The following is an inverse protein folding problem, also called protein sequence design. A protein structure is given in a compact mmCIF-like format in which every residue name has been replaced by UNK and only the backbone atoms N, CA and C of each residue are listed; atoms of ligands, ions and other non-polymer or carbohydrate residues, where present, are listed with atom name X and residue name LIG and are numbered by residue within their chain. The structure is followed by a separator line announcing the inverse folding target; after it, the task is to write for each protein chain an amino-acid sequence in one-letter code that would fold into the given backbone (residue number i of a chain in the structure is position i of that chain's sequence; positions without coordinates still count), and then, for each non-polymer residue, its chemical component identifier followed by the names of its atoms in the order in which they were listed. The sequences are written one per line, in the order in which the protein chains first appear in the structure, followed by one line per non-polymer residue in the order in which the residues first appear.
data_IF_863888840936
#
_entry.id   IF_863888840936
#
_cell.length_a   1.000
_cell.length_b   1.000
_cell.length_c   1.000
_cell.angle_alpha   90.00
_cell.angle_beta   90.00
_cell.angle_gamma   90.00
#
_symmetry.space_group_name_H-M   'P 1'
#
loop_
_entity.id
_entity.type
_entity.pdbx_description
1 polymer ?
#
# COMPACT_ATOMS: atom_id res chain seq x y z
N UNK A 1 11.16 16.95 -47.29
CA UNK A 1 11.00 16.09 -47.16
C UNK A 1 9.29 15.80 -47.00
N UNK A 2 8.67 15.27 -47.92
CA UNK A 2 7.16 15.43 -48.69
C UNK A 2 7.01 13.70 -48.81
N UNK A 3 5.83 13.15 -47.63
CA UNK A 3 5.93 11.63 -47.68
C UNK A 3 4.68 11.91 -48.73
N UNK A 4 5.18 11.03 -49.92
CA UNK A 4 4.18 10.97 -51.12
C UNK A 4 3.06 9.32 -50.70
N UNK A 5 1.82 9.42 -50.55
CA UNK A 5 0.86 8.42 -50.05
C UNK A 5 0.57 7.99 -51.36
N UNK A 6 0.42 6.56 -51.20
CA UNK A 6 0.44 5.49 -52.02
C UNK A 6 -1.23 5.16 -52.55
N UNK A 7 -1.78 5.72 -53.31
CA UNK A 7 -3.13 4.82 -53.43
C UNK A 7 -3.32 3.78 -54.16
N UNK A 8 -3.34 2.62 -53.77
CA UNK A 8 -3.36 1.74 -54.90
C UNK A 8 -5.08 1.61 -54.89
N UNK A 9 -5.38 1.50 -56.43
CA UNK A 9 -6.41 1.44 -57.27
C UNK A 9 -6.74 0.06 -57.08
N UNK A 10 -8.33 0.23 -56.52
CA UNK A 10 -9.01 -1.15 -56.48
C UNK A 10 -10.25 -0.66 -57.29
N UNK A 11 -10.47 -1.40 -58.50
CA UNK A 11 -11.60 -1.08 -59.19
C UNK A 11 -12.91 -2.01 -58.41
N UNK A 12 -13.79 -1.34 -58.62
CA UNK A 12 -15.32 -1.55 -58.74
C UNK A 12 -16.36 -0.62 -57.99
N UNK A 13 -16.76 -0.91 -59.21
CA UNK A 13 -18.45 -0.13 -59.46
C UNK A 13 -19.37 0.15 -58.26
N UNK A 14 -19.07 1.53 -57.95
CA UNK A 14 -20.31 2.08 -57.22
C UNK A 14 -20.63 3.36 -57.59
N UNK A 15 -21.65 3.70 -57.46
CA UNK A 15 -22.76 4.84 -58.46
C UNK A 15 -22.35 5.51 -57.75
N UNK A 16 -22.85 7.05 -58.67
CA UNK A 16 -22.03 7.89 -58.28
C UNK A 16 -22.93 8.94 -56.90
N UNK A 17 -24.03 8.40 -56.27
CA UNK A 17 -24.39 8.30 -56.05
C UNK A 17 -23.94 8.34 -54.11
N UNK A 18 -23.38 6.77 -54.19
CA UNK A 18 -22.59 6.12 -52.92
C UNK A 18 -20.96 7.77 -52.57
N UNK A 19 -20.99 8.04 -53.72
CA UNK A 19 -19.53 8.51 -53.51
C UNK A 19 -19.79 9.78 -52.97
N UNK A 20 -20.95 10.97 -53.30
CA UNK A 20 -21.68 11.65 -52.96
C UNK A 20 -21.85 11.78 -51.40
N UNK A 21 -22.29 10.90 -50.93
CA UNK A 21 -22.75 10.42 -49.32
C UNK A 21 -21.44 10.35 -48.60
N UNK A 22 -20.43 9.70 -48.93
CA UNK A 22 -19.09 9.08 -48.41
C UNK A 22 -18.43 10.93 -47.96
N UNK A 23 -18.55 11.76 -49.35
CA UNK A 23 -17.99 13.00 -49.44
C UNK A 23 -18.76 14.00 -48.15
N UNK A 24 -20.04 13.90 -48.18
CA UNK A 24 -20.77 14.60 -47.32
C UNK A 24 -20.26 13.84 -45.54
N UNK A 25 -20.03 12.74 -45.82
CA UNK A 25 -20.39 12.37 -44.17
C UNK A 25 -18.47 12.73 -43.59
N UNK A 26 -17.39 12.85 -44.73
CA UNK A 26 -16.14 13.67 -44.13
C UNK A 26 -15.69 14.93 -43.89
N UNK A 27 -16.88 15.53 -44.85
CA UNK A 27 -16.98 17.19 -44.63
C UNK A 27 -18.11 17.08 -42.87
N UNK A 28 -18.67 16.41 -43.12
CA UNK A 28 -19.34 16.96 -41.59
C UNK A 28 -18.86 16.51 -40.45
N UNK A 29 -17.83 14.90 -40.68
CA UNK A 29 -16.80 14.72 -39.57
C UNK A 29 -15.75 16.02 -39.44
N UNK A 30 -14.87 16.96 -40.51
CA UNK A 30 -14.19 17.43 -40.44
C UNK A 30 -14.45 18.89 -39.74
N UNK A 31 -15.98 19.52 -40.50
CA UNK A 31 -16.41 20.19 -39.32
C UNK A 31 -17.19 20.27 -38.11
N UNK A 32 -17.37 19.23 -37.55
CA UNK A 32 -17.38 18.68 -36.31
C UNK A 32 -16.16 18.87 -35.52
N UNK A 33 -15.21 18.06 -36.22
CA UNK A 33 -13.50 18.22 -35.41
C UNK A 33 -13.49 19.70 -35.40
N UNK A 34 -13.75 20.77 -36.08
CA UNK A 34 -13.12 21.95 -35.89
C UNK A 34 -14.13 22.86 -34.99
N UNK A 35 -15.47 22.55 -34.93
CA UNK A 35 -16.13 22.95 -33.89
C UNK A 35 -16.15 22.65 -32.69
N UNK A 36 -15.95 21.13 -32.67
CA UNK A 36 -15.45 20.71 -31.28
C UNK A 36 -13.84 21.64 -30.65
N UNK A 37 -12.81 21.56 -31.44
CA UNK A 37 -11.64 22.23 -31.48
C UNK A 37 -11.61 23.85 -31.08
N UNK A 38 -12.77 24.52 -31.95
CA UNK A 38 -13.14 26.10 -31.64
C UNK A 38 -13.89 26.21 -30.33
N UNK A 39 -14.80 25.30 -29.77
CA UNK A 39 -15.47 25.21 -28.66
C UNK A 39 -14.50 24.89 -27.19
N UNK A 40 -13.26 23.80 -27.48
CA UNK A 40 -12.68 23.49 -26.20
C UNK A 40 -11.52 24.66 -26.47
N UNK A 41 -11.35 25.36 -27.35
CA UNK A 41 -10.18 26.86 -27.52
C UNK A 41 -10.92 27.63 -26.75
N UNK A 42 -12.10 27.83 -26.94
CA UNK A 42 -13.22 28.51 -26.49
C UNK A 42 -13.08 28.60 -24.69
N UNK A 43 -13.32 27.59 -24.41
CA UNK A 43 -13.76 26.99 -22.76
C UNK A 43 -12.38 27.21 -22.91
N UNK A 44 -11.02 26.69 -23.15
CA UNK A 44 -9.41 27.47 -22.83
C UNK A 44 -9.73 28.93 -22.42
N UNK A 45 -9.48 29.83 -23.38
CA UNK A 45 -9.69 30.91 -23.41
C UNK A 45 -10.50 31.56 -21.89
N UNK A 46 -11.83 30.64 -22.01
CA UNK A 46 -12.56 31.34 -20.93
C UNK A 46 -12.42 30.55 -19.42
N UNK A 47 -11.71 29.58 -19.26
CA UNK A 47 -10.75 29.71 -18.29
C UNK A 47 -9.54 29.94 -18.03
N UNK A 48 -8.73 30.33 -18.97
CA UNK A 48 -7.70 31.32 -18.64
C UNK A 48 -7.98 32.30 -18.21
N UNK A 49 -9.22 33.37 -18.94
CA UNK A 49 -9.90 35.15 -17.76
C UNK A 49 -10.77 34.35 -16.83
N UNK A 50 -10.71 33.37 -16.13
CA UNK A 50 -11.45 33.09 -14.86
C UNK A 50 -10.21 32.89 -14.15
N UNK A 51 -9.06 32.18 -14.51
CA UNK A 51 -7.93 31.79 -13.50
C UNK A 51 -7.20 33.22 -13.67
N UNK A 52 -7.28 34.11 -14.83
CA UNK A 52 -6.53 36.00 -14.61
C UNK A 52 -7.43 36.30 -13.71
N UNK A 53 -8.61 36.33 -13.32
CA UNK A 53 -9.57 37.47 -12.76
C UNK A 53 -9.78 36.64 -10.94
N UNK A 54 -9.02 35.20 -10.99
CA UNK A 54 -9.07 34.68 -9.56
C UNK A 54 -7.40 35.60 -9.00
N UNK A 55 -6.83 35.37 -9.99
CA UNK A 55 -5.50 35.70 -9.37
C UNK A 55 -5.59 37.09 -9.15
N UNK A 56 -6.28 37.93 -9.96
CA UNK A 56 -6.36 39.69 -9.10
C UNK A 56 -7.19 39.47 -8.01
N UNK A 57 -8.40 38.80 -7.98
CA UNK A 57 -8.78 38.94 -6.34
C UNK A 57 -8.03 38.52 -5.33
N UNK A 58 -7.35 37.47 -5.75
CA UNK A 58 -6.55 36.83 -4.76
C UNK A 58 -5.18 37.51 -3.98
N UNK A 59 -5.23 38.36 -4.87
CA UNK A 59 -4.31 39.70 -5.01
C UNK A 59 -4.89 40.47 -3.93
N UNK A 60 -5.95 41.09 -4.31
CA UNK A 60 -6.78 42.05 -3.60
C UNK A 60 -7.05 41.18 -2.24
N UNK A 61 -7.44 40.55 -2.18
CA UNK A 61 -7.87 39.55 -1.14
C UNK A 61 -6.12 39.60 0.33
N UNK A 62 -5.08 39.55 -0.13
CA UNK A 62 -3.81 39.34 0.24
C UNK A 62 -3.06 41.06 0.63
N UNK A 63 -3.46 41.44 -0.14
CA UNK A 63 -3.49 43.38 0.07
C UNK A 63 -4.09 43.68 1.21
N UNK A 64 -5.39 43.62 0.92
CA UNK A 64 -6.77 43.90 2.19
C UNK A 64 -6.23 43.40 3.53
N UNK A 65 -5.77 41.77 3.70
CA UNK A 65 -5.21 41.62 4.65
C UNK A 65 -4.33 41.88 5.90
N UNK A 66 -3.10 42.64 4.20
CA UNK A 66 -2.13 43.12 4.82
C UNK A 66 -2.45 44.21 5.26
N UNK A 67 -3.37 45.10 4.84
CA UNK A 67 -3.63 46.23 5.64
C UNK A 67 -4.74 46.00 6.73
N UNK A 68 -5.25 45.09 6.79
CA UNK A 68 -6.16 44.86 8.37
C UNK A 68 -5.29 44.40 9.35
N UNK A 69 -3.96 44.81 9.35
CA UNK A 69 -3.36 44.72 10.65
C UNK A 69 -3.50 43.41 11.12
N UNK A 70 -4.00 42.59 10.86
CA UNK A 70 -4.70 41.28 12.18
C UNK A 70 -3.30 40.52 12.22
N UNK A 71 -2.25 40.70 12.33
CA UNK A 71 -0.71 39.80 12.74
C UNK A 71 -1.37 38.91 13.63
N UNK A 72 -1.84 37.32 13.01
CA UNK A 72 -2.10 36.41 14.06
C UNK A 72 -0.85 36.27 14.82
N UNK A 73 -0.30 36.10 16.14
CA UNK A 73 0.75 35.84 16.84
C UNK A 73 1.45 34.66 16.40
N UNK A 74 2.05 34.42 15.52
CA UNK A 74 2.57 32.97 14.62
C UNK A 74 3.76 32.98 15.17
N UNK A 75 4.11 31.91 16.39
CA UNK A 75 5.10 31.67 17.46
C UNK A 75 6.43 31.99 16.92
N UNK A 76 7.60 32.47 17.63
CA UNK A 76 9.02 31.96 17.21
C UNK A 76 9.39 31.07 16.46
N UNK A 77 8.71 29.70 17.19
CA UNK A 77 9.30 28.46 16.11
C UNK A 77 8.39 28.27 14.75
N UNK A 78 7.50 28.72 14.37
CA UNK A 78 6.98 29.47 13.25
C UNK A 78 8.01 30.22 12.28
N UNK A 79 8.53 31.23 12.60
CA UNK A 79 9.57 31.93 11.94
C UNK A 79 11.13 31.20 11.31
N UNK A 80 11.72 30.53 12.95
CA UNK A 80 12.78 29.75 12.67
C UNK A 80 12.15 28.53 11.21
N UNK A 81 10.89 27.82 11.39
CA UNK A 81 11.01 26.63 10.59
C UNK A 81 10.55 27.48 9.11
N UNK A 82 10.02 28.31 8.92
CA UNK A 82 10.08 29.68 8.07
C UNK A 82 11.53 30.03 7.48
N UNK A 83 12.32 30.18 8.20
CA UNK A 83 13.60 30.68 7.82
C UNK A 83 14.38 29.10 7.26
N UNK A 84 14.72 28.66 8.29
CA UNK A 84 15.32 26.98 7.88
C UNK A 84 14.68 26.92 6.26
N UNK A 85 13.55 26.67 6.06
CA UNK A 85 12.08 26.53 5.13
C UNK A 85 13.12 27.24 3.86
N UNK A 86 13.21 28.30 3.86
CA UNK A 86 13.80 28.88 2.99
C UNK A 86 15.12 29.11 2.48
N UNK A 87 16.01 28.75 3.69
CA UNK A 87 17.50 28.74 3.52
C UNK A 87 17.89 27.13 2.81
N UNK A 88 17.42 26.05 3.34
CA UNK A 88 17.74 24.93 3.37
C UNK A 88 17.17 24.15 2.18
N UNK A 89 15.99 24.67 1.61
CA UNK A 89 15.40 24.02 0.85
C UNK A 89 14.65 24.47 -0.46
N UNK A 90 14.99 25.14 -0.52
CA UNK A 90 15.03 26.22 -1.57
C UNK A 90 15.69 25.36 -2.79
N UNK A 91 17.20 24.93 -2.66
CA UNK A 91 18.19 24.21 -3.30
C UNK A 91 17.64 22.60 -4.28
N UNK A 92 16.95 22.08 -2.88
CA UNK A 92 16.41 20.61 -3.14
C UNK A 92 14.83 20.85 -3.74
N UNK A 93 14.76 20.70 -4.77
CA UNK A 93 13.06 21.11 -5.25
C UNK A 93 12.30 20.67 -4.38
N UNK A 94 11.26 21.60 -3.85
CA UNK A 94 10.05 21.18 -2.87
C UNK A 94 9.13 20.44 -3.39
N UNK A 95 9.28 19.36 -4.21
CA UNK A 95 8.58 18.23 -4.48
C UNK A 95 9.54 17.35 -3.94
N UNK A 96 10.84 17.33 -3.93
CA UNK A 96 11.43 16.25 -3.22
C UNK A 96 11.25 15.47 -2.24
N UNK A 97 10.91 16.91 -1.46
CA UNK A 97 11.13 16.97 0.48
C UNK A 97 10.00 16.32 0.44
N UNK A 98 8.80 17.06 -0.05
CA UNK A 98 7.69 16.80 0.40
C UNK A 98 7.04 14.81 -0.26
N UNK A 99 7.85 14.75 -1.06
CA UNK A 99 7.98 12.55 -1.23
C UNK A 99 8.60 11.86 -0.41
N UNK A 100 9.88 12.85 -0.13
CA UNK A 100 10.60 11.63 1.37
C UNK A 100 9.74 12.08 2.26
N UNK A 101 9.47 13.19 2.67
CA UNK A 101 8.24 13.24 3.82
C UNK A 101 7.28 12.41 3.73
N UNK A 102 6.10 12.33 2.51
CA UNK A 102 5.23 11.42 2.71
C UNK A 102 5.45 9.86 2.74
N UNK A 103 6.82 9.54 1.72
CA UNK A 103 7.33 7.92 2.32
C UNK A 103 7.64 8.35 3.90
N UNK A 104 8.57 8.40 4.62
CA UNK A 104 8.76 8.65 5.78
C UNK A 104 7.47 8.53 6.76
N UNK A 105 6.45 9.45 6.67
CA UNK A 105 5.52 9.13 7.31
C UNK A 105 4.39 8.11 6.86
N UNK A 106 4.20 7.93 5.91
CA UNK A 106 3.71 6.33 5.65
C UNK A 106 4.26 5.17 6.10
N UNK A 107 5.42 5.20 5.81
CA UNK A 107 6.33 4.39 7.14
C UNK A 107 6.24 3.85 8.29
N UNK A 108 6.22 5.19 8.82
CA UNK A 108 5.41 5.47 10.39
C UNK A 108 4.30 4.83 10.95
N UNK A 109 3.59 5.08 9.88
CA UNK A 109 1.89 4.91 10.06
C UNK A 109 1.61 3.31 9.26
N UNK A 110 2.76 2.69 9.01
CA UNK A 110 1.90 1.56 8.65
C UNK A 110 2.87 0.50 10.12
N UNK A 111 4.43 1.11 10.06
CA UNK A 111 4.83 0.47 11.94
C UNK A 111 3.76 0.49 12.80
N UNK A 112 3.10 1.66 13.00
CA UNK A 112 2.14 1.84 14.04
C UNK A 112 1.16 0.83 14.28
N UNK A 113 0.44 0.74 12.88
CA UNK A 113 -0.13 -0.33 12.26
C UNK A 113 0.00 -1.88 12.51
N UNK A 114 0.87 -1.92 12.20
CA UNK A 114 1.18 -3.88 12.39
C UNK A 114 1.59 -3.73 13.91
N UNK A 115 2.73 -2.79 14.57
CA UNK A 115 2.69 -3.09 15.88
C UNK A 115 1.24 -3.14 16.52
N UNK A 116 -0.08 -2.32 16.45
CA UNK A 116 -1.17 -2.13 16.88
C UNK A 116 -1.81 -3.27 16.81
N UNK A 117 -1.76 -4.13 14.94
CA UNK A 117 -2.57 -5.62 14.90
C UNK A 117 -1.57 -7.12 15.78
N UNK A 118 -0.22 -6.39 15.96
CA UNK A 118 0.16 -7.66 16.83
C UNK A 118 -0.27 -7.27 18.14
N UNK A 119 -0.35 -6.56 18.73
CA UNK A 119 -0.79 -6.14 19.95
C UNK A 119 -2.09 -7.09 20.39
N UNK A 120 -2.96 -6.46 19.25
CA UNK A 120 -4.36 -7.56 19.22
C UNK A 120 -4.38 -9.35 19.53
N UNK A 121 -3.28 -8.99 17.92
CA UNK A 121 -3.39 -11.02 18.30
C UNK A 121 -2.54 -11.60 19.61
N UNK A 122 -1.47 -10.33 20.09
CA UNK A 122 -1.11 -11.48 21.36
C UNK A 122 -2.08 -11.22 22.72
N UNK A 123 -2.92 -10.71 22.52
CA UNK A 123 -3.74 -10.02 23.45
C UNK A 123 -4.91 -11.55 23.17
N UNK A 124 -5.12 -11.74 21.93
CA UNK A 124 -6.31 -13.29 21.67
C UNK A 124 -5.45 -14.40 21.61
N UNK A 125 -4.34 -14.29 21.77
CA UNK A 125 -3.58 -16.02 22.13
C UNK A 125 -3.55 -15.99 23.85
N UNK A 126 -3.25 -14.64 24.36
CA UNK A 126 -3.03 -14.66 25.96
C UNK A 126 -4.44 -15.05 26.34
N UNK A 127 -5.74 -14.62 25.54
CA UNK A 127 -6.82 -14.79 26.76
C UNK A 127 -7.30 -16.44 26.32
N UNK A 128 -6.44 -17.12 24.76
CA UNK A 128 -6.83 -18.26 24.61
C UNK A 128 -6.33 -19.25 25.68
N UNK A 129 -4.75 -18.87 25.75
CA UNK A 129 -4.00 -19.50 26.65
C UNK A 129 -4.18 -19.78 27.90
N UNK A 130 -3.91 -18.63 28.78
CA UNK A 130 -3.65 -18.07 29.98
C UNK A 130 -4.88 -18.08 31.03
N UNK A 131 -5.97 -17.21 29.90
CA UNK A 131 -7.05 -17.12 31.10
C UNK A 131 -8.31 -18.27 30.99
N UNK A 132 -8.06 -19.02 29.74
CA UNK A 132 -9.06 -20.21 29.55
C UNK A 132 -8.69 -21.57 29.93
N UNK A 133 -9.27 -21.84 31.64
CA UNK A 133 -8.76 -23.06 31.91
C UNK A 133 -10.16 -24.25 31.29
N UNK A 134 -11.36 -23.96 30.92
CA UNK A 134 -11.74 -24.96 30.20
C UNK A 134 -12.43 -24.97 28.71
N UNK A 135 -13.04 -26.02 28.23
CA UNK A 135 -12.64 -25.97 26.38
C UNK A 135 -13.60 -25.27 26.24
N UNK A 136 -14.60 -24.87 26.71
CA UNK A 136 -16.22 -23.79 26.56
C UNK A 136 -15.43 -22.68 27.10
N UNK A 137 -14.76 -22.37 28.01
CA UNK A 137 -14.00 -20.75 27.76
C UNK A 137 -13.01 -20.19 27.06
N UNK A 138 -12.38 -21.66 26.07
CA UNK A 138 -11.23 -20.91 25.19
C UNK A 138 -12.11 -21.14 24.23
N UNK A 139 -13.16 -21.60 23.77
CA UNK A 139 -14.31 -20.95 22.17
C UNK A 139 -14.66 -19.53 22.91
N UNK A 140 -15.00 -19.80 24.06
CA UNK A 140 -15.37 -18.07 24.04
C UNK A 140 -14.89 -17.15 24.15
N UNK A 141 -13.43 -17.68 24.35
CA UNK A 141 -11.84 -16.36 24.44
C UNK A 141 -12.26 -16.35 23.31
N UNK A 142 -11.62 -17.64 22.02
CA UNK A 142 -11.15 -17.32 20.61
C UNK A 142 -12.10 -16.45 19.55
N UNK A 143 -13.64 -16.58 20.02
CA UNK A 143 -14.44 -15.92 18.95
C UNK A 143 -15.06 -14.78 19.60
N UNK A 144 -15.35 -14.09 21.40
CA UNK A 144 -15.12 -13.05 21.98
C UNK A 144 -14.46 -11.79 21.29
N UNK A 145 -13.16 -11.81 21.60
CA UNK A 145 -12.51 -11.17 21.04
C UNK A 145 -12.38 -10.65 19.62
N UNK A 146 -12.41 -11.30 18.40
CA UNK A 146 -12.49 -11.18 17.10
C UNK A 146 -14.29 -10.39 16.77
N UNK A 147 -15.09 -11.06 17.77
CA UNK A 147 -16.25 -10.23 17.38
C UNK A 147 -16.50 -8.67 17.85
N UNK A 148 -15.60 -8.24 19.00
CA UNK A 148 -16.23 -7.43 19.63
C UNK A 148 -15.08 -6.54 18.62
N UNK A 149 -13.90 -6.58 18.28
CA UNK A 149 -12.97 -6.03 17.43
C UNK A 149 -13.88 -5.53 15.89
N UNK A 150 -14.20 -6.21 15.60
CA UNK A 150 -15.45 -6.42 14.30
C UNK A 150 -16.42 -5.29 14.37
N UNK A 151 -17.06 -5.34 15.51
CA UNK A 151 -18.08 -5.00 15.85
C UNK A 151 -17.48 -3.12 16.01
N UNK A 152 -16.49 -3.13 16.76
CA UNK A 152 -15.90 -2.02 17.31
C UNK A 152 -15.76 -1.23 16.06
N UNK A 153 -14.99 -2.11 14.94
CA UNK A 153 -14.23 -1.29 13.63
C UNK A 153 -15.37 -0.71 12.61
N UNK A 154 -16.30 -1.71 12.74
CA UNK A 154 -17.73 -0.93 12.23
C UNK A 154 -18.28 -0.10 12.49
N UNK A 155 -18.52 -0.22 14.14
CA UNK A 155 -19.13 1.07 14.67
C UNK A 155 -18.56 2.50 14.53
N UNK A 156 -17.30 2.58 14.87
CA UNK A 156 -16.22 3.37 14.88
C UNK A 156 -16.22 4.14 13.10
N UNK A 157 -15.98 3.37 12.07
CA UNK A 157 -16.06 3.43 10.90
C UNK A 157 -17.36 4.67 10.21
N UNK A 158 -18.37 3.35 10.60
CA UNK A 158 -19.91 4.37 10.25
C UNK A 158 -20.20 5.73 11.51
N UNK A 159 -19.80 5.73 12.60
CA UNK A 159 -19.92 6.54 13.04
C UNK A 159 -18.76 8.34 12.70
N UNK A 160 -17.59 7.67 12.50
CA UNK A 160 -16.50 9.19 12.57
C UNK A 160 -16.73 8.97 10.48
N UNK A 161 -16.48 8.18 9.67
CA UNK A 161 -16.52 9.01 8.56
C UNK A 161 -16.52 7.62 7.93
N UNK A 162 -17.75 7.10 7.34
CA UNK A 162 -17.78 6.19 6.60
C UNK A 162 -17.85 5.94 5.49
N UNK A 163 -17.36 7.15 4.34
CA UNK A 163 -16.55 7.05 3.34
C UNK A 163 -14.99 6.52 3.31
N UNK A 164 -14.88 6.23 4.77
CA UNK A 164 -13.43 5.26 4.70
C UNK A 164 -13.88 4.15 4.31
N UNK A 165 -15.16 3.18 4.28
CA UNK A 165 -15.22 1.55 4.16
C UNK A 165 -14.64 1.45 3.32
N UNK A 166 -14.49 0.24 3.10
CA UNK A 166 -13.59 -0.70 1.80
C UNK A 166 -12.31 -0.18 1.57
N UNK A 167 -11.75 -0.57 0.55
CA UNK A 167 -10.45 -0.41 0.11
C UNK A 167 -9.94 1.02 -0.26
N UNK A 168 -10.72 1.94 -1.35
CA UNK A 168 -10.71 3.23 -1.41
C UNK A 168 -10.01 3.29 -2.70
N UNK A 169 -9.26 2.39 -3.53
CA UNK A 169 -8.58 2.00 -4.74
C UNK A 169 -9.83 2.22 -6.08
N UNK A 170 -10.83 2.36 -6.13
CA UNK A 170 -12.10 2.60 -7.21
C UNK A 170 -12.22 3.85 -6.69
N UNK A 171 -12.25 4.63 -5.80
CA UNK A 171 -12.17 5.93 -5.48
C UNK A 171 -11.12 6.73 -5.48
N UNK A 172 -10.02 6.02 -5.45
CA UNK A 172 -8.66 6.69 -5.82
C UNK A 172 -8.56 6.82 -7.33
N UNK A 173 -8.86 6.13 -8.06
CA UNK A 173 -9.23 5.86 -9.94
C UNK A 173 -10.09 6.51 -10.22
N UNK A 174 -11.21 6.79 -9.29
CA UNK A 174 -11.96 8.13 -10.35
C UNK A 174 -11.27 9.36 -9.55
N UNK A 175 -10.63 9.79 -8.76
CA UNK A 175 -10.03 10.99 -7.97
C UNK A 175 -9.04 11.51 -9.59
N UNK A 176 -8.10 10.46 -9.34
CA UNK A 176 -7.48 10.72 -10.55
C UNK A 176 -7.43 10.47 -12.09
N UNK A 177 -8.72 10.45 -12.19
CA UNK A 177 -9.05 10.99 -13.70
C UNK A 177 -10.19 12.23 -13.45
N UNK A 178 -9.95 12.90 -12.37
CA UNK A 178 -10.38 14.11 -12.57
C UNK A 178 -11.51 14.43 -11.57
N UNK A 179 -12.20 13.09 -11.40
CA UNK A 179 -13.59 13.55 -10.61
C UNK A 179 -13.58 13.55 -9.33
N UNK A 180 -14.20 14.76 -8.43
CA UNK A 180 -13.89 15.18 -7.20
C UNK A 180 -14.89 15.02 -6.19
N UNK A 181 -14.20 13.90 -5.37
CA UNK A 181 -15.22 12.78 -4.38
C UNK A 181 -15.32 13.81 -3.13
N UNK A 182 -16.02 14.39 -2.62
CA UNK A 182 -16.00 15.63 -1.46
C UNK A 182 -15.80 14.69 -0.48
N UNK A 183 -15.28 15.23 0.52
CA UNK A 183 -14.93 14.71 1.95
C UNK A 183 -14.10 13.34 1.87
N UNK A 184 -13.64 12.86 0.79
CA UNK A 184 -12.91 11.35 0.62
C UNK A 184 -11.36 11.56 1.02
N UNK A 185 -10.82 12.85 1.10
CA UNK A 185 -9.31 13.08 1.29
C UNK A 185 -9.14 13.74 2.22
N UNK A 186 -9.71 13.25 3.85
CA UNK A 186 -9.84 14.29 4.89
C UNK A 186 -9.12 14.03 6.10
N UNK A 187 -8.78 14.54 7.22
CA UNK A 187 -7.76 13.84 8.60
C UNK A 187 -9.01 12.49 9.40
N UNK A 188 -10.07 13.42 8.99
CA UNK A 188 -11.16 12.18 9.78
C UNK A 188 -11.47 11.24 9.12
N UNK A 189 -11.60 11.20 7.85
CA UNK A 189 -11.25 9.62 7.31
C UNK A 189 -10.09 8.97 7.45
N UNK A 190 -8.86 9.80 7.49
CA UNK A 190 -7.73 9.21 7.92
C UNK A 190 -7.62 8.34 9.04
N UNK A 191 -8.46 8.89 9.90
CA UNK A 191 -7.85 8.27 11.22
C UNK A 191 -8.96 6.94 11.67
N UNK A 192 -10.18 7.47 10.75
CA UNK A 192 -11.46 6.60 10.86
C UNK A 192 -10.91 4.87 10.43
N UNK A 193 -9.60 5.72 9.02
CA UNK A 193 -9.48 4.07 8.28
C UNK A 193 -7.81 3.54 9.05
N UNK A 194 -7.05 3.90 9.57
CA UNK A 194 -6.29 3.51 10.25
C UNK A 194 -6.98 2.63 11.37
N UNK A 195 -7.65 3.41 12.64
CA UNK A 195 -7.87 2.56 13.66
C UNK A 195 -9.15 1.43 13.09
N UNK A 196 -9.71 1.48 12.04
CA UNK A 196 -10.74 0.10 11.67
C UNK A 196 -9.76 -0.58 10.90
N UNK A 197 -9.14 -0.37 10.39
CA UNK A 197 -8.24 -1.49 9.80
C UNK A 197 -7.25 -2.20 10.45
N UNK A 198 -7.05 -1.28 11.62
CA UNK A 198 -6.12 -1.91 12.86
C UNK A 198 -7.04 -2.79 13.70
N UNK A 199 -7.96 -2.36 13.69
CA UNK A 199 -8.77 -3.30 15.06
C UNK A 199 -9.43 -4.81 14.09
N UNK A 200 -9.63 -4.79 12.31
CA UNK A 200 -10.14 -5.39 11.48
C UNK A 200 -9.09 -6.54 11.53
N UNK A 201 -7.71 -5.92 10.93
CA UNK A 201 -6.77 -6.94 10.70
C UNK A 201 -6.52 -7.78 12.10
N UNK A 202 -6.49 -6.77 13.15
CA UNK A 202 -6.42 -7.52 14.96
C UNK A 202 -7.38 -8.54 15.02
N UNK A 203 -8.69 -8.27 14.69
CA UNK A 203 -9.54 -9.41 14.43
C UNK A 203 -9.38 -11.07 13.55
N UNK A 204 -8.08 -11.42 13.34
CA UNK A 204 -7.54 -12.41 12.65
C UNK A 204 -8.67 -12.25 11.14
N UNK A 205 -9.52 -11.50 10.36
CA UNK A 205 -10.55 -11.42 9.64
C UNK A 205 -9.34 -11.47 8.19
N UNK A 206 -9.87 -12.26 6.80
CA UNK A 206 -8.88 -12.95 6.13
C UNK A 206 -9.43 -11.68 4.87
N UNK A 207 -8.56 -10.64 5.50
CA UNK A 207 -8.20 -9.26 4.87
C UNK A 207 -6.87 -8.85 4.70
N UNK A 208 -6.80 -7.39 4.21
CA UNK A 208 -5.40 -7.07 3.56
C UNK A 208 -5.76 -5.63 3.84
N UNK A 209 -4.64 -5.40 4.43
CA UNK A 209 -4.22 -3.83 4.34
C UNK A 209 -3.77 -2.87 2.70
N UNK A 210 -3.31 -3.58 1.77
CA UNK A 210 -3.34 -2.92 1.00
C UNK A 210 -3.46 -2.37 0.40
N UNK A 211 -4.94 -2.64 0.11
CA UNK A 211 -5.86 -1.56 -0.91
C UNK A 211 -6.26 -0.03 0.09
N UNK A 212 -6.54 -0.06 1.41
CA UNK A 212 -6.87 0.40 2.17
C UNK A 212 -5.81 1.40 2.08
N UNK A 213 -4.17 1.10 2.30
CA UNK A 213 -2.96 1.74 2.77
C UNK A 213 -2.74 2.94 1.62
N UNK A 214 -3.00 2.40 0.23
CA UNK A 214 -3.26 2.94 -0.83
C UNK A 214 -4.34 4.46 -0.79
N UNK A 215 -5.18 4.30 -0.15
CA UNK A 215 -5.67 5.42 0.28
C UNK A 215 -5.38 6.34 1.26
N UNK A 216 -5.12 5.51 2.24
CA UNK A 216 -3.88 6.05 3.79
C UNK A 216 -3.21 7.60 2.98
N UNK A 217 -1.88 6.54 2.23
CA UNK A 217 -1.16 7.72 1.62
C UNK A 217 -1.57 8.91 0.95
N UNK A 218 -2.93 8.55 -0.02
CA UNK A 218 -3.04 9.72 -0.80
C UNK A 218 -4.05 10.76 0.46
N UNK A 219 -4.51 10.21 1.24
CA UNK A 219 -5.12 10.99 2.23
C UNK A 219 -4.01 12.32 3.20
N UNK A 220 -2.62 11.15 3.33
CA UNK A 220 -1.43 12.05 3.80
C UNK A 220 -1.29 13.28 2.78
N UNK A 221 -1.40 12.70 1.39
CA UNK A 221 -0.54 13.17 0.61
C UNK A 221 -1.20 14.80 0.73
N UNK A 222 -2.69 14.66 0.63
CA UNK A 222 -3.77 15.52 0.40
C UNK A 222 -3.50 16.54 1.95
N UNK A 223 -3.20 16.24 3.11
CA UNK A 223 -2.84 17.34 4.44
C UNK A 223 -1.94 17.14 4.17
N UNK A 224 -0.57 16.62 3.78
CA UNK A 224 0.42 17.59 3.53
C UNK A 224 0.29 18.61 2.28
N UNK A 225 -0.17 18.45 1.35
CA UNK A 225 -0.30 19.06 0.56
C UNK A 225 -1.05 20.38 1.23
N UNK A 226 -1.80 20.43 1.80
CA UNK A 226 -2.53 21.60 2.92
C UNK A 226 -1.95 22.06 4.00
N UNK A 227 -0.99 21.54 4.18
CA UNK A 227 0.22 21.52 5.64
C UNK A 227 1.15 22.77 5.06
N UNK A 228 1.48 22.78 3.34
CA UNK A 228 3.06 23.19 2.88
C UNK A 228 2.24 24.38 2.67
N UNK A 229 0.93 24.03 1.57
CA UNK A 229 -0.12 25.60 1.00
C UNK A 229 -0.12 26.63 2.31
N UNK A 230 -0.25 26.18 3.21
CA UNK A 230 -0.23 26.76 4.36
C UNK A 230 0.49 27.75 4.88
N UNK A 231 1.36 27.56 4.53
CA UNK A 231 2.98 27.98 5.17
C UNK A 231 3.43 28.50 3.65
N UNK A 232 3.35 28.81 2.10
CA UNK A 232 3.39 29.39 1.40
C UNK A 232 2.56 30.01 0.51
N UNK A 233 1.51 30.20 0.96
CA UNK A 233 0.78 31.20 0.59
C UNK A 233 0.56 31.42 -0.94
N UNK A 234 0.62 30.43 -1.70
CA UNK A 234 0.30 30.91 -3.11
C UNK A 234 -0.65 29.43 -3.77
N UNK A 235 -1.19 29.19 -4.51
CA UNK A 235 -1.97 28.45 -5.84
C UNK A 235 -1.65 26.70 -5.54
N UNK A 236 -2.86 26.23 -5.38
CA UNK A 236 -2.79 25.25 -5.93
C UNK A 236 -2.72 24.57 -7.50
N UNK A 237 -1.82 24.23 -7.56
CA UNK A 237 -2.11 23.69 -9.26
C UNK A 237 -2.51 22.12 -9.12
N UNK A 238 -3.79 22.01 -9.88
CA UNK A 238 -4.93 20.85 -9.72
C UNK A 238 -3.48 19.94 -10.54
N UNK A 239 -3.08 20.14 -11.49
CA UNK A 239 -2.04 18.86 -12.12
C UNK A 239 -1.07 18.80 -11.04
N UNK A 240 -0.44 19.16 -10.42
CA UNK A 240 0.58 18.86 -9.05
C UNK A 240 0.09 18.22 -8.44
N UNK A 241 -1.37 18.42 -8.13
CA UNK A 241 -1.84 17.83 -6.69
C UNK A 241 -2.07 16.14 -7.61
N UNK A 242 -2.70 16.24 -8.51
CA UNK A 242 -2.83 14.69 -9.40
C UNK A 242 -1.70 14.35 -9.48
N UNK A 243 -0.38 14.64 -9.73
CA UNK A 243 1.06 14.22 -9.70
C UNK A 243 1.25 13.77 -8.23
N UNK A 244 1.45 14.27 -7.80
CA UNK A 244 1.69 13.88 -6.05
C UNK A 244 0.53 12.81 -5.33
N UNK A 245 -0.65 12.97 -5.65
CA UNK A 245 -1.38 11.89 -5.50
C UNK A 245 -1.13 10.33 -6.35
N UNK A 246 -0.74 10.76 -7.36
CA UNK A 246 0.25 9.72 -8.07
C UNK A 246 0.93 8.93 -7.15
N UNK A 247 2.22 9.67 -7.14
CA UNK A 247 3.36 9.08 -6.33
C UNK A 247 2.84 8.76 -4.83
N UNK A 248 1.57 9.18 -4.23
CA UNK A 248 0.89 8.84 -2.83
C UNK A 248 0.30 7.15 -3.43
N UNK A 249 0.09 7.04 -4.21
CA UNK A 249 -0.75 5.69 -4.68
C UNK A 249 0.60 4.67 -4.88
N UNK A 250 1.55 5.53 -5.41
CA UNK A 250 2.92 3.97 -5.37
C UNK A 250 3.26 3.83 -3.74
N UNK A 251 3.73 4.69 -3.28
CA UNK A 251 4.25 4.98 -1.67
C UNK A 251 3.18 3.96 -0.77
N UNK A 252 1.88 4.33 -0.98
CA UNK A 252 1.01 3.48 -0.27
C UNK A 252 1.23 1.21 -0.36
N UNK A 253 1.16 1.52 -1.64
CA UNK A 253 1.58 -0.11 -1.99
C UNK A 253 3.10 -0.27 -2.05
N UNK A 254 4.21 0.51 -1.62
CA UNK A 254 5.66 0.18 -1.71
C UNK A 254 5.63 -0.33 -0.04
N UNK A 255 4.98 0.50 0.90
CA UNK A 255 5.04 1.00 2.34
C UNK A 255 4.35 -0.65 2.85
N UNK A 256 3.68 -1.24 2.27
CA UNK A 256 2.87 -2.46 2.39
C UNK A 256 3.79 -4.09 2.13
N UNK A 257 4.17 -3.56 0.69
CA UNK A 257 5.68 -4.81 0.10
C UNK A 257 6.39 -4.84 0.35
N UNK A 258 7.12 -3.47 1.04
CA UNK A 258 8.25 -3.33 0.92
C UNK A 258 8.69 -3.50 -0.58
N UNK A 259 8.02 -3.03 -1.71
CA UNK A 259 8.58 -3.13 -3.08
C UNK A 259 8.16 -2.06 -4.02
N UNK A 260 9.06 -1.34 -4.16
CA UNK A 260 8.59 0.11 -4.96
C UNK A 260 9.06 0.13 -5.85
N UNK A 261 9.26 -0.58 -6.57
CA UNK A 261 9.20 -0.85 -8.43
C UNK A 261 7.54 -1.39 -8.34
N UNK A 262 7.08 -2.20 -7.54
CA UNK A 262 5.90 -2.88 -7.90
C UNK A 262 4.76 -1.48 -7.55
N UNK A 263 5.21 -0.63 -6.59
CA UNK A 263 4.04 -0.05 -6.14
C UNK A 263 4.38 1.70 -7.37
N UNK A 264 5.34 1.41 -7.67
CA UNK A 264 5.10 2.70 -8.86
C UNK A 264 4.27 1.82 -10.09
N UNK A 265 4.58 0.61 -10.71
CA UNK A 265 4.29 -0.23 -11.46
C UNK A 265 2.44 -0.05 -11.48
N UNK A 266 1.93 -0.25 -10.02
CA UNK A 266 0.73 0.17 -9.71
C UNK A 266 0.28 0.92 -9.61
N UNK A 267 0.59 2.64 -9.06
CA UNK A 267 0.18 3.59 -9.82
C UNK A 267 0.52 3.97 -11.10
N UNK A 268 1.10 3.28 -11.77
CA UNK A 268 0.92 3.99 -13.73
C UNK A 268 -0.57 3.15 -13.99
N UNK A 269 -0.78 1.82 -13.65
CA UNK A 269 -1.85 1.13 -13.82
C UNK A 269 -3.40 2.07 -13.24
N UNK A 270 -3.50 2.44 -12.11
CA UNK A 270 -4.66 3.20 -11.48
C UNK A 270 -4.90 4.97 -11.97
N UNK A 271 -3.71 5.11 -12.35
CA UNK A 271 -3.06 6.64 -12.55
C UNK A 271 -3.82 7.57 -13.53
N UNK A 272 -4.38 6.84 -14.37
CA UNK A 272 -4.95 7.37 -15.94
C UNK A 272 -3.86 6.69 -17.28
N UNK A 273 -4.61 6.32 -18.22
CA UNK A 273 -3.99 6.07 -19.85
C UNK A 273 -2.25 6.88 -20.24
N UNK A 274 -1.96 8.12 -19.42
CA UNK A 274 -1.01 8.69 -20.11
C UNK A 274 -0.42 8.94 -18.51
N UNK A 275 0.92 8.35 -18.48
CA UNK A 275 1.76 8.55 -17.33
C UNK A 275 3.55 9.06 -17.95
N UNK A 276 3.39 10.67 -17.51
CA UNK A 276 4.83 11.16 -17.27
C UNK A 276 5.66 10.71 -16.71
N UNK A 277 7.06 10.21 -17.33
CA UNK A 277 8.02 9.75 -16.97
C UNK A 277 8.50 10.59 -15.81
N UNK A 278 8.41 11.76 -15.63
CA UNK A 278 8.80 12.52 -14.55
C UNK A 278 8.30 12.08 -13.15
N UNK A 279 7.24 11.79 -12.94
CA UNK A 279 6.39 11.15 -11.87
C UNK A 279 6.62 9.45 -11.79
N UNK A 280 7.13 9.03 -12.65
CA UNK A 280 7.89 7.91 -12.41
C UNK A 280 8.89 7.48 -11.58
N UNK A 281 9.85 8.68 -11.72
CA UNK A 281 10.77 9.24 -10.71
C UNK A 281 10.96 9.73 -9.51
N UNK A 282 10.08 10.85 -9.58
CA UNK A 282 8.66 11.36 -8.22
C UNK A 282 8.41 9.69 -7.56
N UNK A 283 7.17 9.18 -7.78
CA UNK A 283 6.74 8.31 -7.50
C UNK A 283 8.14 6.52 -6.66
N UNK A 284 8.76 6.56 -7.75
CA UNK A 284 9.78 5.70 -7.45
C UNK A 284 10.82 6.07 -5.69
N UNK A 285 11.54 7.52 -6.09
CA UNK A 285 11.58 7.90 -4.67
C UNK A 285 10.92 8.07 -3.35
N UNK A 286 9.80 8.33 -3.79
CA UNK A 286 8.93 8.46 -2.92
C UNK A 286 9.04 7.02 -2.33
N UNK A 287 8.63 6.14 -3.03
CA UNK A 287 7.73 4.33 -2.87
C UNK A 287 9.66 3.82 -2.16
N UNK A 288 10.64 3.91 -2.42
CA UNK A 288 11.70 3.86 -1.74
C UNK A 288 11.98 4.25 -0.21
N UNK A 289 11.39 5.35 -0.26
CA UNK A 289 11.40 6.43 1.19
C UNK A 289 10.77 5.34 2.18
N UNK A 290 9.43 5.03 1.54
CA UNK A 290 8.13 4.38 2.24
C UNK A 290 9.06 3.09 2.70
N UNK A 291 9.67 2.44 1.74
CA UNK A 291 9.98 0.97 2.10
C UNK A 291 11.44 0.54 3.03
N UNK A 292 12.09 2.00 3.25
CA UNK A 292 13.17 1.83 4.60
C UNK A 292 11.41 1.75 6.06
N UNK A 293 11.60 0.20 6.09
CA UNK A 293 10.94 -0.13 7.29
C UNK A 293 11.94 0.32 8.53
N UNK A 294 11.57 0.86 9.58
CA UNK A 294 12.50 0.35 11.15
C UNK A 294 12.18 -1.05 11.11
N UNK A 295 13.58 -1.67 11.25
CA UNK A 295 13.55 -2.97 11.33
C UNK A 295 13.01 -3.90 12.77
N UNK A 296 12.07 -4.11 13.44
CA UNK A 296 11.50 -4.34 14.23
C UNK A 296 12.51 -5.11 15.19
N UNK A 297 13.33 -5.41 15.93
CA UNK A 297 14.58 -5.84 16.49
C UNK A 297 13.94 -6.88 17.61
N UNK A 298 12.32 -6.97 17.20
CA UNK A 298 11.86 -8.17 18.07
C UNK A 298 11.18 -9.05 17.58
N UNK A 299 11.48 -9.85 17.00
CA UNK A 299 11.18 -11.37 17.20
C UNK A 299 12.20 -12.18 17.00
N UNK A 300 13.26 -11.84 17.82
CA UNK A 300 14.26 -12.62 17.86
C UNK A 300 14.27 -13.64 18.77
N UNK A 301 13.63 -14.65 18.04
CA UNK A 301 13.94 -15.97 18.42
C UNK A 301 15.09 -16.33 17.76
N UNK A 302 16.12 -16.57 18.80
CA UNK A 302 17.55 -16.91 18.39
C UNK A 302 17.76 -18.94 18.26
N UNK A 303 16.55 -19.28 17.60
CA UNK A 303 16.39 -20.51 17.24
C UNK A 303 15.83 -20.58 15.60
N UNK A 304 16.11 -19.24 15.42
CA UNK A 304 14.64 -19.64 14.04
C UNK A 304 16.27 -19.11 12.66
N UNK A 305 17.34 -19.27 13.16
CA UNK A 305 18.72 -18.42 12.18
C UNK A 305 19.35 -19.81 11.83
N UNK A 306 18.58 -21.35 11.48
CA UNK A 306 19.03 -22.21 10.88
C UNK A 306 18.19 -22.42 9.30
N UNK A 307 16.83 -22.12 9.63
CA UNK A 307 16.00 -21.90 7.87
C UNK A 307 16.27 -20.80 7.33
N UNK A 308 16.50 -20.78 6.73
CA UNK A 308 16.29 -19.86 5.10
C UNK A 308 14.42 -19.52 5.17
N UNK A 309 13.62 -19.08 5.69
CA UNK A 309 12.01 -19.44 5.73
C UNK A 309 11.83 -18.08 4.70
N UNK A 310 12.03 -18.47 3.30
CA UNK A 310 10.73 -17.76 2.72
C UNK A 310 9.77 -17.34 3.06
N UNK A 311 9.26 -16.26 3.30
CA UNK A 311 8.01 -16.15 3.88
C UNK A 311 7.02 -16.13 2.52
N UNK A 312 6.10 -17.80 2.18
CA UNK A 312 5.07 -17.81 1.18
C UNK A 312 4.43 -16.75 1.90
N UNK A 313 3.80 -16.31 0.37
CA UNK A 313 3.06 -14.79 0.84
C UNK A 313 1.07 -15.33 1.00
N UNK A 314 1.25 -16.63 0.89
CA UNK A 314 -0.05 -17.46 1.48
C UNK A 314 0.33 -18.71 2.22
N UNK A 315 -0.30 -19.32 3.24
CA UNK A 315 -0.61 -20.34 3.76
C UNK A 315 -1.64 -21.32 2.92
N UNK A 316 -1.27 -22.64 2.71
CA UNK A 316 -2.03 -23.73 1.84
C UNK A 316 -2.92 -24.20 3.14
N UNK A 317 -4.08 -24.51 3.65
CA UNK A 317 -4.62 -25.64 4.78
C UNK A 317 -4.79 -26.69 4.00
N UNK A 318 -4.39 -27.88 5.14
CA UNK A 318 -4.43 -28.98 4.39
C UNK A 318 -5.22 -29.90 3.31
N UNK A 319 -6.35 -29.59 3.89
CA UNK A 319 -7.74 -29.70 3.14
C UNK A 319 -7.84 -29.10 2.16
N UNK A 320 -6.94 -28.11 1.25
CA UNK A 320 -7.14 -27.83 -0.23
C UNK A 320 -6.98 -28.47 -1.46
N UNK A 321 -7.87 -28.73 -1.92
CA UNK A 321 -7.53 -29.74 -3.13
C UNK A 321 -6.57 -29.43 -4.57
N UNK A 322 -6.10 -30.40 -4.72
CA UNK A 322 -4.70 -30.67 -5.41
C UNK A 322 -4.72 -29.57 -7.27
N UNK A 323 -5.71 -29.55 -7.16
CA UNK A 323 -5.82 -28.54 -8.32
C UNK A 323 -5.93 -27.38 -8.25
N UNK A 324 -6.86 -27.29 -6.72
CA UNK A 324 -6.76 -25.42 -6.26
C UNK A 324 -5.48 -24.95 -5.79
N UNK A 325 -4.21 -26.19 -5.45
CA UNK A 325 -2.73 -25.64 -4.80
C UNK A 325 -2.51 -25.11 -6.29
N UNK A 326 -2.45 -25.89 -7.15
CA UNK A 326 -1.66 -26.03 -9.13
C UNK A 326 -2.30 -24.78 -9.48
N UNK A 327 -3.91 -24.07 -9.34
CA UNK A 327 -4.01 -22.94 -9.75
C UNK A 327 -3.36 -21.50 -9.08
N UNK A 328 -3.27 -22.02 -7.20
CA UNK A 328 -2.76 -20.92 -7.10
C UNK A 328 -1.05 -20.56 -6.82
N UNK A 329 -0.17 -21.15 -7.24
CA UNK A 329 1.28 -21.36 -7.80
C UNK A 329 1.04 -20.62 -8.57
N UNK A 330 -0.24 -21.21 -10.04
CA UNK A 330 0.44 -20.95 -11.61
C UNK A 330 -0.42 -19.49 -11.61
N UNK A 331 -0.99 -18.54 -11.02
CA UNK A 331 -1.82 -17.15 -10.52
C UNK A 331 -0.57 -17.04 -9.92
N UNK A 332 -0.25 -16.77 -8.50
CA UNK A 332 0.89 -16.25 -7.60
C UNK A 332 2.29 -15.82 -8.07
N UNK A 333 2.60 -17.45 -9.50
CA UNK A 333 4.31 -17.32 -10.22
C UNK A 333 4.69 -18.14 -8.29
N UNK A 334 4.51 -18.38 -7.62
CA UNK A 334 4.80 -18.80 -6.12
C UNK A 334 5.89 -20.07 -6.76
N UNK A 335 7.09 -20.45 -5.93
CA UNK A 335 7.68 -21.82 -6.28
C UNK A 335 7.47 -22.83 -4.78
N UNK A 336 7.26 -21.77 -4.07
CA UNK A 336 6.81 -23.06 -2.43
C UNK A 336 5.72 -22.70 -1.97
N UNK A 337 4.78 -23.43 -1.08
CA UNK A 337 3.84 -22.68 -0.02
C UNK A 337 3.97 -23.46 1.06
N UNK A 338 4.31 -23.16 2.44
CA UNK A 338 3.69 -23.61 3.79
C UNK A 338 2.42 -23.98 3.61
N UNK A 339 2.25 -25.23 4.06
CA UNK A 339 0.98 -26.16 4.42
C UNK A 339 0.59 -26.21 6.33
N UNK A 340 -0.54 -25.73 6.24
CA UNK A 340 -0.86 -25.41 7.84
C UNK A 340 -1.90 -25.89 8.19
N UNK A 341 -1.84 -26.85 9.58
CA UNK A 341 -3.31 -27.65 9.90
C UNK A 341 -3.68 -27.06 11.10
N UNK A 342 -4.82 -25.92 11.52
CA UNK A 342 -4.90 -25.51 12.95
C UNK A 342 -3.68 -24.70 13.35
N UNK A 343 -3.22 -24.16 12.36
CA UNK A 343 -2.20 -23.25 13.00
C UNK A 343 -0.70 -23.72 13.06
N UNK A 344 -0.52 -24.98 13.16
CA UNK A 344 0.50 -25.76 13.31
C UNK A 344 1.41 -25.57 11.80
N UNK A 345 2.61 -25.60 11.29
CA UNK A 345 3.01 -25.71 10.24
C UNK A 345 3.19 -27.32 9.97
N UNK A 346 2.63 -27.95 9.43
CA UNK A 346 3.05 -29.62 9.21
C UNK A 346 4.25 -29.75 7.80
N UNK A 347 3.82 -28.90 6.96
CA UNK A 347 5.16 -28.68 5.47
C UNK A 347 5.65 -27.55 4.57
N UNK A 348 6.18 -27.96 3.80
CA UNK A 348 6.35 -27.31 2.53
C UNK A 348 5.42 -27.95 1.17
N UNK A 349 5.06 -27.40 0.51
CA UNK A 349 4.97 -27.84 -0.86
C UNK A 349 5.50 -26.71 -2.30
N UNK A 350 6.21 -27.41 -2.59
CA UNK A 350 7.08 -27.15 -3.81
C UNK A 350 6.56 -27.37 -4.96
N UNK A 351 6.07 -26.48 -6.13
CA UNK A 351 5.76 -26.34 -7.83
C UNK A 351 5.91 -27.79 -8.39
N UNK A 352 7.65 -28.09 -7.89
CA UNK A 352 8.10 -29.37 -8.54
C UNK A 352 7.31 -30.52 -8.41
N UNK A 353 6.71 -30.44 -6.85
CA UNK A 353 6.58 -32.11 -6.22
C UNK A 353 4.68 -32.18 -6.34
N UNK A 354 4.20 -30.77 -6.53
CA UNK A 354 2.48 -30.70 -6.93
C UNK A 354 2.24 -31.26 -8.49
N UNK A 355 3.63 -30.60 -9.14
CA UNK A 355 3.40 -31.10 -10.62
C UNK A 355 3.47 -33.00 -10.96
N UNK A 356 4.38 -33.21 -10.39
CA UNK A 356 4.84 -35.15 -10.08
C UNK A 356 3.80 -35.26 -9.41
N UNK A 357 2.83 -34.95 -8.49
CA UNK A 357 1.90 -35.70 -7.58
C UNK A 357 0.31 -35.84 -8.56
N UNK A 358 0.45 -34.27 -9.88
CA UNK A 358 -0.91 -34.27 -10.42
C UNK A 358 -0.23 -35.68 -11.82
N UNK A 359 0.60 -35.44 -12.25
CA UNK A 359 1.33 -36.52 -13.41
C UNK A 359 1.20 -38.11 -12.39
N UNK A 360 0.84 -38.39 -11.45
CA UNK A 360 1.09 -39.61 -10.65
C UNK A 360 -0.14 -39.70 -10.29
N UNK A 361 -1.01 -39.09 -9.92
CA UNK A 361 -2.68 -39.36 -9.79
C UNK A 361 -3.24 -39.46 -11.25
N UNK A 362 -2.80 -38.57 -12.32
CA UNK A 362 -3.37 -38.68 -13.65
C UNK A 362 -2.70 -40.07 -14.19
N UNK A 363 -2.04 -40.64 -14.29
CA UNK A 363 -1.11 -41.84 -14.27
C UNK A 363 -1.63 -43.02 -13.44
N UNK A 364 -2.47 -42.83 -12.83
CA UNK A 364 -3.54 -44.00 -12.06
C UNK A 364 -1.89 -44.72 -10.95
N UNK A 365 -0.95 -44.03 -10.68
CA UNK A 365 -0.16 -44.42 -9.67
C UNK A 365 -0.53 -44.05 -7.87
N UNK A 366 -0.89 -43.07 -8.18
CA UNK A 366 -1.28 -42.45 -6.82
C UNK A 366 -2.97 -43.06 -6.83
N UNK A 367 -3.53 -44.16 -6.22
CA UNK A 367 -4.73 -44.49 -5.35
C UNK A 367 -5.04 -43.52 -4.17
N UNK A 368 -6.20 -43.07 -4.46
CA UNK A 368 -6.58 -41.95 -3.34
C UNK A 368 -6.43 -42.79 -1.89
N UNK A 369 -5.07 -42.72 -1.58
CA UNK A 369 -4.48 -43.20 0.00
C UNK A 369 -5.26 -43.08 1.10
N UNK A 370 -5.76 -43.90 1.56
CA UNK A 370 -7.02 -43.81 2.95
C UNK A 370 -5.95 -42.60 4.06
N UNK A 371 -6.36 -42.22 4.58
CA UNK A 371 -5.88 -41.07 5.48
C UNK A 371 -4.23 -41.51 6.16
N UNK A 372 -3.09 -41.58 6.28
CA UNK A 372 -2.35 -41.65 7.36
C UNK A 372 -3.14 -41.21 8.47
N UNK A 373 -3.57 -42.08 9.36
CA UNK A 373 -3.47 -41.82 10.90
C UNK A 373 -2.82 -40.78 11.27
N UNK A 374 -2.97 -39.92 12.44
CA UNK A 374 -1.70 -39.30 13.15
C UNK A 374 -0.73 -39.80 13.62
N UNK A 375 0.44 -39.75 13.11
CA UNK A 375 1.28 -40.43 14.04
C UNK A 375 0.91 -40.98 15.57
N UNK A 376 0.69 -41.75 16.12
CA UNK A 376 0.38 -41.96 17.41
C UNK A 376 1.84 -42.07 18.51
N UNK A 377 2.91 -42.28 17.71
CA UNK A 377 3.90 -41.73 18.82
C UNK A 377 4.02 -39.99 18.60
N UNK A 378 4.47 -39.52 19.72
CA UNK A 378 4.91 -38.21 19.27
C UNK A 378 6.64 -38.24 18.96
N UNK A 379 6.85 -37.24 18.19
CA UNK A 379 8.49 -37.47 17.81
C UNK A 379 8.96 -36.75 18.12
N UNK A 380 10.10 -37.84 18.07
CA UNK A 380 11.26 -37.84 19.56
C UNK A 380 11.55 -36.62 19.75
N UNK A 381 11.19 -36.69 21.33
CA UNK A 381 11.54 -35.27 22.24
C UNK A 381 12.94 -34.58 21.50
N UNK A 382 13.03 -33.39 21.31
CA UNK A 382 13.76 -32.64 21.31
C UNK A 382 15.35 -33.22 21.21
N UNK A 383 15.70 -32.81 20.18
CA UNK A 383 17.46 -33.17 20.11
C UNK A 383 18.24 -32.66 21.09
N UNK A 384 18.43 -33.10 22.38
CA UNK A 384 19.23 -32.47 23.17
C UNK A 384 20.54 -32.69 22.81
N UNK A 385 20.90 -31.19 21.90
CA UNK A 385 22.12 -31.58 21.81
C UNK A 385 22.98 -31.21 23.35
N UNK A 386 24.28 -32.61 23.35
CA UNK A 386 24.87 -32.46 24.88
C UNK A 386 25.74 -31.16 25.31
N UNK A 387 25.46 -30.37 25.59
CA UNK A 387 26.00 -29.12 26.33
C UNK A 387 26.81 -29.75 26.85
N UNK A 388 28.36 -29.78 25.92
CA UNK A 388 29.57 -29.37 26.37
C UNK A 388 29.94 -28.39 26.84
N UNK A 389 29.27 -27.55 28.19
CA UNK A 389 29.82 -26.82 29.06
C UNK A 389 30.96 -27.21 29.67
N UNK A 390 32.40 -26.35 29.02
CA UNK A 390 33.64 -26.85 30.07
C UNK A 390 33.00 -26.46 31.65
N UNK A 391 34.02 -26.78 32.29
CA UNK A 391 33.52 -26.86 33.95
C UNK A 391 33.52 -25.82 34.57
N UNK A 392 33.33 -24.94 35.29
CA UNK A 392 33.81 -23.69 36.05
C UNK A 392 35.10 -24.01 37.00
N UNK A 393 36.07 -22.91 37.14
CA UNK A 393 37.47 -23.13 37.65
C UNK A 393 36.77 -23.26 39.23
N UNK A 394 37.97 -24.20 39.56
CA UNK A 394 37.64 -24.56 40.84
C UNK A 394 38.56 -23.41 41.76
N UNK A 395 38.20 -23.05 42.59
CA UNK A 395 38.35 -21.96 44.03
C UNK A 395 39.94 -22.01 44.15
N UNK A 396 40.74 -22.72 43.51
CA UNK A 396 42.70 -22.72 43.50
C UNK A 396 43.02 -22.07 42.52
N UNK A 397 42.58 -21.76 41.65
CA UNK A 397 42.82 -20.65 40.31
C UNK A 397 42.57 -19.30 40.35
N UNK A 398 41.18 -18.64 41.51
CA UNK A 398 40.97 -17.41 42.03
C UNK A 398 42.19 -16.67 42.81
N UNK A 399 42.88 -17.26 43.61
CA UNK A 399 43.80 -16.56 44.39
C UNK A 399 45.37 -16.72 43.82
N UNK A 400 45.39 -16.56 43.01
CA UNK A 400 46.55 -16.52 41.74
C UNK A 400 46.87 -14.85 41.41
N UNK A 401 44.94 -14.40 41.38
CA UNK A 401 45.44 -12.98 40.53
C UNK A 401 45.29 -11.62 41.40
N UNK A 402 45.44 -11.72 42.58
CA UNK A 402 45.48 -11.41 43.39
C UNK A 402 46.64 -11.01 44.69
N UNK A 403 48.22 -11.79 44.39
CA UNK A 403 49.13 -11.42 44.67
C UNK A 403 50.50 -11.42 44.16
N UNK A 404 51.21 -9.97 43.75
CA UNK A 404 52.48 -10.11 42.73
C UNK A 404 52.18 -9.29 41.48
N UNK A 405 52.94 -7.82 40.90
CA UNK A 405 53.33 -7.49 42.05
C UNK A 405 53.44 -5.67 41.38
N UNK A 406 53.87 -5.02 42.67
CA UNK A 406 54.43 -3.74 42.69
C UNK A 406 55.55 -3.11 41.44
#
# INVERSE_FOLDING_TARGET
MKWRNRQTLVSGDTSEEEIGHSYLGTLMYGRYQRDLSEAAREEARRLRRLRKKRRKDDKLRQKELEATGKHRPRGKFFKVLGYVWRHTFARLGEDWIFLALLGIIMACINYAMDRGIGICNNARMWMYKDVATSTFSQYVAWVSLPICLILFAAGFVHIVAAQSIGSGIPEMKTILRGVHLKEYLTFRALISKIVGLTATLGSGLPLGKEGPSVHIASMVAALLSKLVTTFQGIYTNESRTSEMLAAACAVGVASCFAAPVGGVLFSIEVTTTYFAVRNYWRGFFAACCSAIHPEDPEYDDENLYICHIDPAPFQLVERTSLLKVHSLFSTLGVSRAYVTAIGRLIGVVSLKELRKAIEDVNSGVLTLATRPEPPTTPPPAVIKVASSEPAPPTDSETAKLTTGDK
#
